data_IF_906147956898
#
_entry.id   IF_906147956898
#
_cell.length_a   1.000
_cell.length_b   1.000
_cell.length_c   1.000
_cell.angle_alpha   90.00
_cell.angle_beta   90.00
_cell.angle_gamma   90.00
#
_symmetry.space_group_name_H-M   'P 1'
#
loop_
_entity.id
_entity.type
_entity.pdbx_description
1 polymer ?
#
# COMPACT_ATOMS: atom_id res chain seq x y z
N UNK A 1 32.30 51.86 4.54
CA UNK A 1 32.64 50.77 5.32
C UNK A 1 32.06 49.12 4.55
N UNK A 2 33.01 48.38 4.05
CA UNK A 2 32.28 47.66 3.41
C UNK A 2 32.11 46.38 4.39
N UNK A 3 30.63 45.50 3.45
CA UNK A 3 30.92 44.32 4.21
C UNK A 3 31.01 42.94 3.11
N UNK A 4 32.08 42.96 2.76
CA UNK A 4 32.74 41.55 1.74
C UNK A 4 31.89 40.41 1.49
N UNK A 5 31.54 39.80 0.31
CA UNK A 5 31.27 39.14 -0.55
C UNK A 5 31.85 37.70 0.16
N UNK A 6 31.40 37.05 1.37
CA UNK A 6 32.08 35.65 1.07
C UNK A 6 31.10 34.37 0.09
N UNK A 7 31.53 34.37 -1.04
CA UNK A 7 31.35 32.96 -1.45
C UNK A 7 31.41 31.46 -1.28
N UNK A 8 30.64 31.17 0.13
CA UNK A 8 30.76 29.51 0.18
C UNK A 8 30.22 29.16 -0.82
N UNK A 9 30.63 28.68 -1.97
CA UNK A 9 30.21 27.54 -2.64
C UNK A 9 30.33 26.26 -1.84
N UNK A 10 28.95 25.97 -1.49
CA UNK A 10 29.03 25.00 -0.86
C UNK A 10 28.22 23.66 -1.84
N UNK A 11 28.66 23.50 -2.86
CA UNK A 11 28.41 21.49 -4.23
C UNK A 11 28.84 20.88 -2.80
N UNK A 12 27.90 20.29 -1.72
CA UNK A 12 27.87 19.27 -1.21
C UNK A 12 27.21 18.37 -2.53
N UNK A 13 28.18 17.71 -3.50
CA UNK A 13 28.14 16.10 -4.21
C UNK A 13 27.25 15.94 -3.04
N UNK A 14 25.87 15.35 -2.65
CA UNK A 14 25.79 14.70 -2.11
C UNK A 14 25.46 13.46 -2.79
N UNK A 15 25.57 12.05 -2.15
CA UNK A 15 26.00 10.29 -2.75
C UNK A 15 24.28 10.16 -3.42
N UNK A 16 23.98 11.08 -4.74
CA UNK A 16 23.09 10.98 -5.71
C UNK A 16 23.20 10.25 -6.86
N UNK A 17 24.12 8.98 -6.43
CA UNK A 17 24.60 8.24 -7.37
C UNK A 17 23.71 6.67 -7.27
N UNK A 18 22.72 6.16 -8.70
CA UNK A 18 22.32 5.50 -8.26
C UNK A 18 20.91 4.71 -7.51
N UNK A 19 20.96 4.83 -6.31
CA UNK A 19 20.00 4.33 -5.34
C UNK A 19 19.00 5.51 -5.15
N UNK A 20 19.24 7.00 -5.17
CA UNK A 20 18.40 7.76 -5.40
C UNK A 20 17.45 7.90 -6.05
N UNK A 21 17.96 7.28 -7.92
CA UNK A 21 17.21 7.28 -8.44
C UNK A 21 15.81 5.89 -8.79
N UNK A 22 16.40 4.90 -8.08
CA UNK A 22 15.58 3.64 -7.26
C UNK A 22 14.34 4.27 -6.72
N UNK A 23 15.26 4.69 -5.92
CA UNK A 23 14.09 5.24 -4.48
C UNK A 23 13.24 6.35 -5.19
N UNK A 24 13.64 7.41 -6.29
CA UNK A 24 12.53 8.39 -6.74
C UNK A 24 11.73 7.34 -7.79
N UNK A 25 11.86 6.70 -8.59
CA UNK A 25 11.23 5.81 -9.16
C UNK A 25 10.26 5.18 -8.76
N UNK A 26 10.51 4.33 -7.23
CA UNK A 26 9.71 3.81 -6.40
C UNK A 26 8.69 4.63 -6.27
N UNK A 27 8.94 5.72 -5.20
CA UNK A 27 8.25 7.31 -4.99
C UNK A 27 7.25 7.15 -6.24
N UNK A 28 7.45 7.84 -7.38
CA UNK A 28 6.87 7.61 -8.23
C UNK A 28 5.41 7.21 -8.68
N UNK A 29 6.03 5.64 -8.63
CA UNK A 29 5.15 5.14 -8.83
C UNK A 29 3.79 4.57 -7.40
N UNK A 30 4.41 4.51 -6.22
CA UNK A 30 3.28 4.62 -5.58
C UNK A 30 2.73 5.65 -5.12
N UNK A 31 3.07 6.75 -5.47
CA UNK A 31 2.17 8.31 -5.61
C UNK A 31 1.53 7.84 -6.82
N UNK A 32 1.39 7.53 -8.09
CA UNK A 32 0.33 7.10 -8.78
C UNK A 32 -0.74 6.36 -8.50
N UNK A 33 -0.39 5.71 -7.69
CA UNK A 33 -1.43 4.67 -7.10
C UNK A 33 -2.63 5.68 -5.81
N UNK A 34 -1.98 6.36 -5.03
CA UNK A 34 -2.30 6.85 -3.95
C UNK A 34 -3.35 8.09 -4.84
N UNK A 35 -2.78 8.57 -5.89
CA UNK A 35 -3.33 9.69 -6.80
C UNK A 35 -5.04 8.91 -7.04
N UNK A 36 -4.66 7.99 -7.84
CA UNK A 36 -5.57 7.02 -8.14
C UNK A 36 -6.33 6.82 -7.16
N UNK A 37 -6.33 6.36 -6.61
CA UNK A 37 -7.49 6.24 -4.96
C UNK A 37 -7.98 7.54 -4.53
N UNK A 38 -7.37 8.34 -4.57
CA UNK A 38 -7.94 9.90 -4.20
C UNK A 38 -9.04 10.07 -5.74
N UNK A 39 -8.82 9.74 -6.43
CA UNK A 39 -9.40 10.06 -7.67
C UNK A 39 -10.57 9.44 -7.43
N UNK A 40 -10.45 8.10 -6.76
CA UNK A 40 -11.82 7.14 -7.56
C UNK A 40 -12.97 7.59 -5.73
N UNK A 41 -12.37 7.79 -4.74
CA UNK A 41 -12.93 8.69 -3.25
C UNK A 41 -13.31 9.48 -3.54
N UNK A 42 -13.41 10.54 -4.17
CA UNK A 42 -13.40 11.53 -5.06
C UNK A 42 -15.66 11.69 -5.57
N UNK A 43 -15.05 10.18 -6.71
CA UNK A 43 -16.30 10.19 -7.44
C UNK A 43 -16.77 8.94 -6.36
N UNK A 44 -17.08 8.92 -5.25
CA UNK A 44 -17.66 7.66 -4.81
C UNK A 44 -17.71 5.99 -4.99
N UNK A 45 -16.19 5.82 -5.55
CA UNK A 45 -16.11 4.59 -6.50
C UNK A 45 -14.84 3.99 -5.35
N UNK A 46 -15.23 2.48 -5.54
CA UNK A 46 -14.10 1.44 -4.82
C UNK A 46 -12.97 1.33 -5.75
N UNK A 47 -11.99 1.39 -4.79
CA UNK A 47 -10.32 0.55 -5.47
C UNK A 47 -9.27 0.04 -4.81
N UNK A 48 -9.45 -0.97 -5.37
CA UNK A 48 -8.60 -2.26 -4.39
C UNK A 48 -7.44 -1.83 -4.81
N UNK A 49 -6.92 -0.89 -3.35
CA UNK A 49 -5.54 -0.26 -3.38
C UNK A 49 -4.28 -1.58 -2.84
N UNK A 50 -4.86 -2.74 -2.43
CA UNK A 50 -3.73 -3.63 -2.14
C UNK A 50 -3.39 -4.08 -3.03
N UNK A 51 -3.99 -4.24 -3.99
CA UNK A 51 -3.81 -5.23 -5.10
C UNK A 51 -3.24 -4.16 -6.14
N UNK A 52 -3.13 -2.98 -6.20
CA UNK A 52 -2.63 -2.02 -6.83
C UNK A 52 -1.13 -1.79 -5.81
N UNK A 53 -1.09 -1.76 -4.94
CA UNK A 53 0.46 -1.78 -4.51
C UNK A 53 0.78 -2.88 -4.63
N UNK A 54 0.33 -3.85 -4.06
CA UNK A 54 0.93 -5.66 -4.68
C UNK A 54 1.48 -5.47 -6.20
N UNK A 55 1.42 -5.01 -7.17
CA UNK A 55 1.33 -4.42 -8.47
C UNK A 55 2.34 -3.71 -8.82
N UNK A 56 2.72 -2.63 -8.20
CA UNK A 56 3.77 -2.07 -7.98
C UNK A 56 5.05 -2.21 -7.22
N UNK A 57 4.68 -3.32 -5.83
CA UNK A 57 5.94 -3.89 -5.32
C UNK A 57 6.37 -5.40 -6.52
N UNK A 58 5.78 -5.92 -7.07
CA UNK A 58 5.82 -6.92 -8.25
C UNK A 58 6.89 -6.31 -9.30
N UNK A 59 6.34 -4.85 -9.57
CA UNK A 59 6.96 -4.19 -10.75
C UNK A 59 8.22 -3.32 -10.15
N UNK A 60 8.77 -3.92 -9.08
CA UNK A 60 10.00 -3.05 -8.84
C UNK A 60 10.50 -3.86 -7.92
N UNK A 61 10.77 -5.51 -8.14
CA UNK A 61 11.21 -6.20 -7.64
C UNK A 61 12.11 -6.63 -8.19
N UNK A 62 13.83 -6.97 -8.37
CA UNK A 62 14.79 -8.02 -8.84
C UNK A 62 15.44 -8.36 -7.26
N UNK A 63 14.85 -7.88 -6.00
CA UNK A 63 15.51 -8.17 -4.94
C UNK A 63 15.03 -9.05 -3.49
N UNK A 64 15.19 -9.44 -2.70
CA UNK A 64 14.35 -10.27 -2.01
C UNK A 64 13.25 -9.09 -1.04
N UNK A 65 14.07 -8.46 -0.20
CA UNK A 65 13.27 -7.50 0.28
C UNK A 65 11.81 -7.32 -0.59
N UNK A 66 11.88 -6.80 -2.18
CA UNK A 66 10.79 -6.48 -2.52
C UNK A 66 9.75 -8.05 -2.71
N UNK A 67 10.57 -8.89 -2.84
CA UNK A 67 9.27 -10.03 -2.74
C UNK A 67 8.99 -10.52 -1.28
N UNK A 68 9.53 -10.04 -0.39
CA UNK A 68 9.06 -10.14 0.88
C UNK A 68 7.61 -9.32 0.89
N UNK A 69 7.78 -8.06 0.51
CA UNK A 69 7.06 -6.90 0.18
C UNK A 69 6.01 -7.60 -0.37
N UNK A 70 6.11 -7.94 -1.51
CA UNK A 70 4.87 -8.65 -2.27
C UNK A 70 4.00 -9.13 -1.78
N UNK A 71 4.45 -10.23 -0.97
CA UNK A 71 4.06 -11.06 -0.11
C UNK A 71 2.87 -10.76 1.20
N UNK A 72 3.59 -9.27 2.00
CA UNK A 72 2.47 -8.87 2.73
C UNK A 72 1.19 -8.86 2.32
N UNK A 73 1.85 -8.00 0.81
CA UNK A 73 0.36 -7.15 0.40
C UNK A 73 -0.63 -8.32 -0.76
N UNK A 74 -0.47 -9.65 -0.83
CA UNK A 74 -0.95 -10.86 -1.26
C UNK A 74 -1.42 -11.27 -0.38
N UNK A 75 -0.73 -11.41 1.45
CA UNK A 75 -1.53 -11.58 2.51
C UNK A 75 -2.85 -10.93 3.34
N UNK A 76 -2.18 -9.54 2.56
CA UNK A 76 -3.11 -8.79 3.51
C UNK A 76 -4.06 -8.53 2.70
N UNK A 77 -4.49 -9.07 1.06
CA UNK A 77 -5.03 -8.93 -0.07
C UNK A 77 -6.38 -10.40 0.67
N UNK A 78 -5.77 -10.82 1.01
CA UNK A 78 -6.28 -12.47 1.00
C UNK A 78 -7.14 -11.98 2.51
N UNK A 79 -6.66 -11.59 3.90
CA UNK A 79 -7.10 -11.62 4.72
C UNK A 79 -8.15 -10.29 5.27
N UNK A 80 -8.07 -9.47 3.85
CA UNK A 80 -9.28 -8.34 4.25
C UNK A 80 -10.19 -8.74 2.96
N UNK A 81 -10.20 -10.10 2.74
CA UNK A 81 -10.68 -10.38 1.39
C UNK A 81 -11.37 -9.54 -0.25
N UNK A 82 -9.80 -8.73 -0.14
CA UNK A 82 -9.91 -8.03 -1.48
C UNK A 82 -9.24 -9.22 -2.29
N UNK A 83 -10.33 -9.67 -3.04
CA UNK A 83 -10.46 -10.41 -4.05
C UNK A 83 -10.81 -9.85 -5.73
N UNK A 84 -10.13 -10.86 -6.73
CA UNK A 84 -10.56 -10.39 -7.91
C UNK A 84 -10.33 -9.10 -8.40
N UNK A 85 -9.01 -8.11 -7.99
CA UNK A 85 -9.03 -7.18 -8.75
C UNK A 85 -7.56 -7.06 -9.62
N UNK A 86 -7.71 -6.48 -10.65
CA UNK A 86 -6.80 -5.97 -11.54
C UNK A 86 -6.33 -5.14 -11.88
N UNK A 87 -5.19 -4.12 -11.58
CA UNK A 87 -4.51 -2.74 -12.03
C UNK A 87 -5.40 -2.21 -10.83
N UNK A 88 -6.18 -2.80 -9.95
CA UNK A 88 -6.56 -1.94 -8.63
C UNK A 88 -8.44 -1.53 -9.00
N UNK A 89 -9.07 -2.42 -9.80
CA UNK A 89 -10.39 -2.46 -10.41
C UNK A 89 -10.70 -3.56 -9.37
N UNK A 90 -11.98 -4.42 -8.65
CA UNK A 90 -12.53 -4.89 -8.78
C UNK A 90 -13.30 -5.39 -9.87
N UNK A 91 -13.33 -6.55 -10.11
CA UNK A 91 -13.99 -7.56 -11.60
C UNK A 91 -14.75 -8.44 -10.60
N UNK A 92 -15.21 -7.86 -9.69
CA UNK A 92 -16.96 -9.00 -9.23
C UNK A 92 -17.06 -7.86 -7.39
N UNK A 93 -16.69 -8.24 -6.23
CA UNK A 93 -17.15 -7.97 -5.21
C UNK A 93 -16.05 -6.74 -4.60
N UNK A 94 -16.54 -5.56 -4.72
CA UNK A 94 -15.68 -4.29 -4.31
C UNK A 94 -16.32 -4.00 -2.50
N UNK A 95 -14.44 -3.68 -1.98
CA UNK A 95 -14.79 -3.41 -0.92
C UNK A 95 -15.17 -1.93 -0.67
N UNK A 96 -15.64 -1.68 0.61
CA UNK A 96 -16.13 -0.55 0.65
C UNK A 96 -15.27 -0.19 1.88
N UNK A 97 -15.16 1.45 1.52
CA UNK A 97 -14.33 2.44 2.16
C UNK A 97 -14.44 2.08 3.88
N UNK A 98 -13.39 1.98 4.85
CA UNK A 98 -14.01 1.66 5.95
C UNK A 98 -14.68 0.34 6.61
N UNK A 99 -15.27 -0.76 5.76
CA UNK A 99 -15.79 -1.36 6.32
C UNK A 99 -16.08 -2.24 7.33
N UNK A 100 -14.22 -2.52 7.87
CA UNK A 100 -14.27 -3.19 8.87
C UNK A 100 -13.59 -1.98 9.76
N UNK A 101 -14.03 -1.15 9.86
CA UNK A 101 -13.57 -0.08 10.98
C UNK A 101 -14.09 -0.27 12.47
N UNK A 102 -15.72 0.12 12.16
CA UNK A 102 -16.51 -0.39 13.18
C UNK A 102 -16.29 -1.11 14.21
N UNK A 103 -16.35 -2.42 13.54
CA UNK A 103 -15.81 -4.25 14.17
C UNK A 103 -14.90 -3.96 14.70
N UNK A 104 -14.15 -3.56 13.87
CA UNK A 104 -12.06 -3.40 14.73
C UNK A 104 -12.30 -2.63 15.37
N UNK A 105 -12.56 -1.44 15.63
CA UNK A 105 -12.25 -0.39 16.53
C UNK A 105 -13.06 -0.36 17.30
N UNK A 106 -14.03 -0.11 17.04
CA UNK A 106 -15.25 0.05 18.18
C UNK A 106 -15.94 -0.50 18.75
N UNK A 107 -16.04 -2.25 18.58
CA UNK A 107 -17.22 -2.69 18.81
C UNK A 107 -16.07 -3.21 19.95
N UNK A 108 -17.12 -3.93 21.19
CA UNK A 108 -16.61 -4.73 22.04
C UNK A 108 -15.89 -5.80 21.81
N UNK A 109 -14.79 -6.21 22.41
CA UNK A 109 -13.75 -7.19 22.11
C UNK A 109 -14.52 -8.21 21.72
N UNK A 110 -15.58 -9.14 22.64
CA UNK A 110 -16.34 -10.00 22.98
C UNK A 110 -17.95 -10.30 22.18
N UNK A 111 -18.01 -8.66 21.20
CA UNK A 111 -18.92 -8.90 20.50
C UNK A 111 -19.09 -10.07 19.26
N UNK A 112 -20.14 -10.83 18.96
CA UNK A 112 -19.93 -11.69 17.84
C UNK A 112 -19.66 -10.91 16.82
N UNK A 113 -20.12 -9.52 16.58
CA UNK A 113 -19.48 -9.73 15.22
C UNK A 113 -17.90 -8.83 15.33
N UNK A 114 -17.45 -8.39 16.23
CA UNK A 114 -16.01 -8.46 16.30
C UNK A 114 -15.14 -9.52 16.28
N UNK A 115 -15.81 -10.78 17.39
CA UNK A 115 -14.96 -12.17 17.02
C UNK A 115 -15.55 -12.65 15.67
N UNK A 116 -16.53 -12.37 14.98
CA UNK A 116 -16.61 -13.06 13.07
C UNK A 116 -15.62 -12.23 12.30
N UNK A 117 -15.24 -11.01 12.55
CA UNK A 117 -14.10 -10.94 11.87
C UNK A 117 -13.06 -10.91 12.17
N UNK A 118 -12.81 -11.35 13.08
CA UNK A 118 -11.36 -12.12 13.68
C UNK A 118 -11.27 -13.26 13.30
N UNK A 119 -12.16 -13.76 12.95
CA UNK A 119 -12.08 -15.07 12.44
C UNK A 119 -11.73 -14.97 10.78
N UNK A 120 -12.58 -14.10 10.36
CA UNK A 120 -12.73 -13.83 8.76
C UNK A 120 -11.32 -13.75 8.28
N UNK A 121 -10.46 -13.05 9.17
CA UNK A 121 -9.21 -12.25 8.97
C UNK A 121 -8.24 -13.17 9.49
N UNK A 122 -8.41 -14.17 10.20
CA UNK A 122 -7.08 -15.52 10.68
C UNK A 122 -7.95 -16.74 9.11
N UNK A 123 -8.67 -16.94 9.00
CA UNK A 123 -9.05 -17.63 7.83
C UNK A 123 -8.63 -17.36 6.61
N UNK A 124 -8.53 -15.67 6.50
CA UNK A 124 -7.87 -15.57 4.99
C UNK A 124 -6.15 -15.76 5.41
N UNK A 125 -5.70 -15.32 6.26
CA UNK A 125 -4.27 -15.50 6.96
C UNK A 125 -4.11 -17.02 6.29
N UNK A 126 -4.71 -17.79 6.88
CA UNK A 126 -4.67 -19.34 6.82
C UNK A 126 -4.60 -19.86 5.25
N UNK A 127 -5.69 -19.28 4.63
CA UNK A 127 -5.41 -19.91 3.46
C UNK A 127 -4.53 -19.16 2.52
N UNK A 128 -4.06 -18.15 3.21
CA UNK A 128 -2.68 -17.33 2.21
C UNK A 128 -1.24 -18.40 2.69
N UNK A 129 -1.37 -18.80 3.84
CA UNK A 129 0.01 -19.29 4.06
C UNK A 129 -0.65 -21.44 3.80
N UNK A 130 -1.26 -21.72 3.49
CA UNK A 130 -1.98 -22.82 2.56
C UNK A 130 -1.55 -23.26 1.15
N UNK A 131 -2.01 -22.10 0.48
CA UNK A 131 -1.66 -21.94 -1.09
C UNK A 131 -0.06 -22.07 -1.54
#
# INVERSE_FOLDING_TARGET
>A
MPFGSSLRDVTSAGPGGVGGLHMHTRMMRYDKVVRTLNDYRLRDANYAIVHAFADVAKSLAPEAKSQQMVDCWRLLASVINEQHAINGIFQRQALNEGQYAREHLESPYDSPQAIELRKGFIDGARTFLEE
#
